data_IF_117640045538
#
_entry.id   IF_117640045538
#
_cell.length_a   1.000
_cell.length_b   1.000
_cell.length_c   1.000
_cell.angle_alpha   90.00
_cell.angle_beta   90.00
_cell.angle_gamma   90.00
#
_symmetry.space_group_name_H-M   'P 1'
#
loop_
_entity.id
_entity.type
_entity.pdbx_description
1 polymer ?
#
# COMPACT_ATOMS: atom_id res chain seq x y z
N UNK A 1 -24.62 -20.12 6.69
CA UNK A 1 -23.38 -20.25 6.99
C UNK A 1 -22.87 -20.87 5.50
N UNK A 2 -21.57 -20.12 4.69
CA UNK A 2 -21.40 -20.88 3.32
C UNK A 2 -20.66 -21.85 3.53
N UNK A 3 -20.61 -23.02 3.31
CA UNK A 3 -19.55 -24.35 3.15
C UNK A 3 -18.62 -24.10 1.52
N UNK A 4 -17.53 -23.61 1.83
CA UNK A 4 -17.03 -23.90 1.01
C UNK A 4 -15.72 -24.61 0.60
N UNK A 5 -15.73 -25.63 -0.81
CA UNK A 5 -15.55 -26.41 -0.62
C UNK A 5 -13.65 -26.57 -0.06
N UNK A 6 -13.35 -27.98 0.42
CA UNK A 6 -12.29 -27.80 1.38
C UNK A 6 -10.98 -27.53 0.68
N UNK A 7 -10.88 -27.53 -0.85
CA UNK A 7 -9.86 -27.44 -1.89
C UNK A 7 -9.70 -25.43 -2.05
N UNK A 8 -11.29 -24.65 -1.81
CA UNK A 8 -10.95 -23.65 -1.82
C UNK A 8 -9.82 -22.68 -1.21
N UNK A 9 -8.87 -22.19 -1.35
CA UNK A 9 -7.81 -20.95 -0.96
C UNK A 9 -8.33 -19.77 -1.14
N UNK A 10 -7.95 -18.83 -0.29
CA UNK A 10 -8.21 -17.97 0.07
C UNK A 10 -6.86 -17.08 -0.16
N UNK A 11 -6.64 -15.99 -1.04
CA UNK A 11 -5.84 -14.63 -0.91
C UNK A 11 -5.88 -13.90 -0.50
N UNK A 12 -5.62 -13.09 0.07
CA UNK A 12 -5.85 -11.76 0.62
C UNK A 12 -4.74 -10.62 -0.31
N UNK A 13 -5.34 -9.75 -0.39
CA UNK A 13 -4.38 -8.45 -1.25
C UNK A 13 -4.34 -7.27 -0.35
N UNK A 14 -3.25 -6.28 -0.41
CA UNK A 14 -3.35 -4.82 0.47
C UNK A 14 -2.45 -4.41 -0.93
N UNK A 15 -2.95 -3.00 -1.05
CA UNK A 15 -2.23 -2.20 -1.92
C UNK A 15 -1.14 -1.70 -1.38
N UNK A 16 -0.86 -1.56 -0.45
CA UNK A 16 0.47 -1.15 0.38
C UNK A 16 1.90 -1.37 0.04
N UNK A 17 2.07 -2.95 -0.48
CA UNK A 17 3.12 -3.25 -1.02
C UNK A 17 3.04 -3.04 -2.71
N UNK A 18 2.33 -3.15 -3.16
CA UNK A 18 2.47 -2.71 -4.64
C UNK A 18 2.76 -1.05 -4.74
N UNK A 19 2.20 -0.12 -4.20
CA UNK A 19 2.41 1.21 -4.16
C UNK A 19 3.85 1.52 -3.66
N UNK A 20 4.18 0.63 -2.82
CA UNK A 20 6.17 0.85 -1.72
C UNK A 20 6.42 0.59 -3.18
N UNK A 21 6.54 -0.49 -3.75
CA UNK A 21 7.18 -0.77 -4.72
C UNK A 21 7.72 -0.43 -6.09
N UNK A 22 6.30 0.37 -6.24
CA UNK A 22 6.21 1.63 -7.49
C UNK A 22 6.83 2.71 -6.88
N UNK A 23 7.36 3.11 -6.11
CA UNK A 23 7.88 4.61 -5.43
C UNK A 23 9.50 4.19 -5.53
N UNK A 24 9.72 2.83 -4.94
CA UNK A 24 11.04 1.91 -5.08
C UNK A 24 11.64 1.75 -6.29
N UNK A 25 10.81 1.35 -7.24
CA UNK A 25 11.01 1.50 -8.78
C UNK A 25 11.53 3.01 -9.51
N UNK A 26 10.43 4.14 -8.51
CA UNK A 26 10.85 5.48 -8.93
C UNK A 26 12.44 5.91 -8.46
N UNK A 27 12.13 5.69 -7.63
CA UNK A 27 13.80 6.21 -6.73
C UNK A 27 14.91 5.44 -7.28
N UNK A 28 14.46 4.25 -7.61
CA UNK A 28 15.57 3.85 -8.62
C UNK A 28 16.15 3.34 -10.24
N UNK A 29 14.95 4.45 -10.50
CA UNK A 29 14.74 4.69 -11.87
C UNK A 29 14.84 3.50 -12.68
N UNK A 30 14.20 2.53 -12.40
CA UNK A 30 13.77 0.96 -12.62
C UNK A 30 12.04 0.92 -13.00
N UNK A 31 12.06 -0.30 -13.79
CA UNK A 31 10.66 -1.09 -13.71
C UNK A 31 9.92 -1.64 -12.56
N UNK A 32 8.40 -1.92 -11.55
CA UNK A 32 8.59 -2.32 -10.67
C UNK A 32 8.54 -4.29 -11.02
N UNK A 33 9.05 -4.62 -12.22
CA UNK A 33 8.95 -6.01 -12.81
C UNK A 33 10.35 -5.99 -12.46
N UNK A 34 11.14 -5.21 -12.09
CA UNK A 34 12.92 -5.60 -12.26
C UNK A 34 13.40 -5.78 -10.58
N UNK A 35 12.48 -5.26 -10.21
CA UNK A 35 12.85 -5.35 -8.00
C UNK A 35 12.08 -6.33 -7.42
N UNK A 36 12.52 -6.74 -6.65
CA UNK A 36 12.15 -7.60 -5.63
C UNK A 36 11.97 -7.20 -4.24
N UNK A 37 11.23 -6.65 -3.69
CA UNK A 37 11.30 -5.92 -2.27
C UNK A 37 10.50 -7.40 -1.19
N UNK A 38 11.25 -7.43 -0.48
CA UNK A 38 11.18 -8.19 0.97
C UNK A 38 10.34 -7.63 1.83
N UNK A 39 8.86 -7.79 2.43
CA UNK A 39 8.20 -7.67 3.21
C UNK A 39 8.02 -8.65 4.15
N UNK A 40 7.67 -7.55 5.80
CA UNK A 40 7.64 -8.52 6.87
C UNK A 40 6.68 -7.74 7.75
N UNK A 41 6.05 -8.70 8.29
CA UNK A 41 5.07 -7.93 9.63
C UNK A 41 3.42 -8.18 9.81
N UNK A 42 2.79 -7.56 10.30
CA UNK A 42 1.23 -7.57 10.30
C UNK A 42 0.97 -6.76 9.06
N UNK A 43 -0.14 -7.06 8.60
CA UNK A 43 -0.74 -6.60 7.65
C UNK A 43 -1.12 -4.78 7.53
N UNK A 44 -0.73 -4.28 7.06
CA UNK A 44 -0.49 -2.70 7.33
C UNK A 44 0.66 -2.30 7.91
N UNK A 45 1.21 -2.68 9.10
CA UNK A 45 2.27 -2.76 10.33
C UNK A 45 2.99 -3.38 9.81
N UNK A 46 3.94 -3.68 8.30
CA UNK A 46 4.92 -4.45 7.58
C UNK A 46 6.12 -3.31 7.70
N UNK A 47 7.03 -3.81 7.42
CA UNK A 47 8.78 -3.33 6.74
C UNK A 47 8.68 -4.04 5.80
N UNK A 48 10.09 -2.98 4.57
CA UNK A 48 10.51 -3.86 4.21
C UNK A 48 11.67 -4.02 4.74
N UNK A 49 12.37 -5.40 4.22
CA UNK A 49 13.98 -5.37 5.01
C UNK A 49 15.00 -5.44 3.84
N UNK A 50 14.74 -5.69 2.79
CA UNK A 50 15.59 -5.49 1.41
C UNK A 50 14.64 -5.61 0.16
N UNK A 51 15.63 -4.97 -0.64
CA UNK A 51 14.62 -4.44 -2.03
C UNK A 51 15.79 -5.25 -2.82
N UNK A 52 15.60 -6.05 -3.35
CA UNK A 52 16.47 -6.64 -4.71
C UNK A 52 16.78 -6.10 -6.08
N UNK A 53 17.36 -5.42 -6.56
CA UNK A 53 17.56 -5.27 -8.15
C UNK A 53 19.10 -5.75 -8.96
N UNK A 54 18.92 -6.60 -9.35
CA UNK A 54 19.54 -7.37 -10.16
C UNK A 54 21.03 -7.85 -9.52
N UNK A 55 20.01 -8.74 -8.27
CA UNK A 55 20.89 -9.40 -7.27
C UNK A 55 21.34 -8.77 -6.10
N UNK A 56 21.22 -7.67 -6.24
CA UNK A 56 22.07 -6.51 -5.03
C UNK A 56 20.97 -6.08 -4.32
N UNK A 57 20.89 -6.06 -2.93
CA UNK A 57 20.15 -5.65 -1.80
C UNK A 57 20.27 -4.25 -2.20
N UNK A 58 19.16 -3.18 -2.29
CA UNK A 58 19.29 -1.39 -2.88
C UNK A 58 18.52 -0.74 -1.77
N UNK A 59 18.21 -1.69 -0.50
CA UNK A 59 17.44 -1.08 0.69
C UNK A 59 17.79 0.24 0.80
N UNK A 60 19.30 0.22 0.79
CA UNK A 60 19.74 1.78 2.03
C UNK A 60 19.87 2.99 0.82
N UNK A 61 19.95 2.21 -0.92
CA UNK A 61 20.07 3.12 -1.79
C UNK A 61 18.88 4.17 -2.12
N UNK A 62 17.84 3.11 -1.35
CA UNK A 62 16.10 3.94 -1.18
C UNK A 62 16.29 4.85 -0.31
N UNK A 63 16.48 3.98 1.33
CA UNK A 63 16.70 4.95 2.41
C UNK A 63 17.48 6.60 1.95
N UNK A 64 18.78 6.48 0.92
CA UNK A 64 19.20 7.45 0.81
C UNK A 64 18.65 8.88 0.23
N UNK A 65 17.77 8.08 -0.87
CA UNK A 65 17.11 8.96 -1.77
C UNK A 65 15.80 8.89 -1.17
N UNK A 66 15.35 9.50 -0.11
CA UNK A 66 13.76 9.61 0.16
C UNK A 66 13.17 10.37 0.89
N UNK A 67 14.72 11.57 1.31
CA UNK A 67 14.91 12.97 1.13
C UNK A 67 14.23 13.66 0.18
N UNK A 68 14.60 13.16 -1.45
CA UNK A 68 14.44 13.63 -2.47
C UNK A 68 12.67 13.37 -2.68
N UNK A 69 12.46 12.04 -2.42
CA UNK A 69 11.12 11.50 -2.98
C UNK A 69 10.41 11.03 -1.96
N UNK A 70 9.33 11.67 -1.49
CA UNK A 70 7.95 11.41 -0.34
C UNK A 70 7.27 10.20 -0.72
N UNK A 71 6.98 9.11 -0.21
CA UNK A 71 5.74 8.27 -0.52
C UNK A 71 4.83 8.84 -0.24
N UNK A 72 3.70 8.86 -0.99
CA UNK A 72 1.96 9.77 -0.52
C UNK A 72 0.92 8.68 -0.95
N UNK A 73 0.52 8.12 -0.67
CA UNK A 73 -1.02 7.53 -0.55
C UNK A 73 -2.22 8.48 -0.17
N UNK A 74 -3.34 7.99 -0.43
CA UNK A 74 -4.52 9.29 -0.62
C UNK A 74 -5.44 9.04 0.63
N UNK A 75 -4.87 7.85 1.09
CA UNK A 75 -5.51 7.35 2.30
C UNK A 75 -4.98 7.39 3.34
N UNK A 76 -3.75 8.09 3.06
CA UNK A 76 -2.50 7.87 4.14
C UNK A 76 -2.16 9.35 4.50
N UNK A 77 -1.84 9.79 5.44
CA UNK A 77 -1.79 11.16 5.76
C UNK A 77 -0.04 11.63 4.98
N UNK A 78 -0.02 12.26 4.47
CA UNK A 78 1.39 12.54 3.72
C UNK A 78 2.41 13.33 4.55
N UNK A 79 2.40 13.08 5.56
CA UNK A 79 3.35 13.37 6.89
C UNK A 79 4.96 12.43 6.46
N UNK A 80 6.12 13.38 6.00
CA UNK A 80 6.96 12.55 5.71
C UNK A 80 7.47 11.50 7.06
N UNK A 81 8.59 10.89 6.55
CA UNK A 81 9.68 9.98 7.52
C UNK A 81 10.67 10.81 7.78
N UNK A 82 10.82 10.96 8.51
CA UNK A 82 12.26 11.26 9.38
C UNK A 82 13.47 10.75 8.57
N UNK A 83 14.40 11.05 7.88
CA UNK A 83 15.36 10.41 7.27
C UNK A 83 16.32 9.85 8.20
N UNK A 84 17.03 10.33 8.96
CA UNK A 84 17.75 9.88 10.35
C UNK A 84 16.88 8.87 11.53
N UNK A 85 15.80 8.48 11.41
CA UNK A 85 14.77 7.91 11.88
C UNK A 85 14.74 6.60 11.05
N UNK A 86 14.24 6.68 9.44
CA UNK A 86 14.24 5.83 8.97
C UNK A 86 15.54 4.63 8.74
N UNK A 87 17.02 5.24 8.78
CA UNK A 87 18.37 4.97 8.80
C UNK A 87 19.07 4.42 9.62
N UNK A 88 18.10 4.69 11.07
CA UNK A 88 18.72 4.13 12.46
C UNK A 88 17.95 3.30 12.31
N UNK A 89 16.74 2.75 11.92
CA UNK A 89 15.87 1.72 12.16
C UNK A 89 16.53 0.28 10.85
N UNK A 90 17.35 0.88 9.93
CA UNK A 90 17.99 -0.08 9.07
C UNK A 90 16.95 -0.70 7.96
N UNK A 91 15.32 -0.24 7.94
CA UNK A 91 14.43 -1.40 7.35
C UNK A 91 13.36 0.33 7.12
N UNK A 92 13.00 -0.50 5.72
CA UNK A 92 11.57 0.68 5.29
C UNK A 92 10.26 0.90 5.86
N UNK A 93 9.66 1.47 6.64
CA UNK A 93 8.19 1.04 7.25
C UNK A 93 7.35 1.68 6.56
N UNK A 94 5.96 1.05 6.34
CA UNK A 94 5.01 1.34 6.00
C UNK A 94 4.69 2.79 6.36
N UNK A 95 4.27 3.21 5.66
CA UNK A 95 2.87 4.43 5.75
C UNK A 95 2.17 4.69 6.89
N UNK A 96 1.60 3.39 7.22
CA UNK A 96 0.64 3.09 8.80
C UNK A 96 1.78 3.40 9.71
N UNK A 97 2.81 2.97 9.80
CA UNK A 97 3.65 2.79 11.30
C UNK A 97 3.82 4.49 11.88
N UNK A 98 3.28 5.22 10.89
CA UNK A 98 3.27 6.75 11.63
C UNK A 98 2.24 6.84 12.58
N UNK A 99 1.20 6.24 12.32
CA UNK A 99 0.24 6.21 13.42
C UNK A 99 0.68 5.71 14.58
N UNK A 100 1.90 4.86 14.84
CA UNK A 100 2.31 4.31 15.94
C UNK A 100 4.03 4.98 16.33
N UNK A 101 4.55 5.25 15.78
CA UNK A 101 5.68 6.47 15.45
C UNK A 101 5.69 7.38 15.85
N UNK A 102 4.53 7.94 15.21
CA UNK A 102 4.60 9.22 15.78
C UNK A 102 2.85 9.68 16.00
N UNK A 103 3.09 9.14 16.80
CA UNK A 103 0.94 9.16 17.36
C UNK A 103 0.57 10.45 18.28
N UNK A 104 1.72 11.31 18.98
CA UNK A 104 0.97 12.88 19.47
C UNK A 104 0.86 13.64 18.28
N UNK A 105 1.90 13.60 17.23
CA UNK A 105 1.72 14.68 15.74
C UNK A 105 0.42 14.09 15.25
N UNK A 106 0.16 12.85 15.05
CA UNK A 106 -0.88 12.42 14.15
C UNK A 106 -2.35 12.72 15.02
N UNK A 107 -1.96 12.30 16.14
CA UNK A 107 -3.57 12.59 17.05
C UNK A 107 -3.49 14.05 17.04
N UNK A 108 -2.83 14.94 17.12
CA UNK A 108 -3.14 16.12 17.71
C UNK A 108 -3.44 16.75 15.82
N UNK A 109 -3.07 16.26 14.49
CA UNK A 109 -3.86 16.48 13.18
C UNK A 109 -4.61 15.96 13.09
N UNK A 110 -5.22 14.96 13.70
CA UNK A 110 -7.05 14.30 13.65
C UNK A 110 -7.56 15.25 14.23
N UNK A 111 -7.47 15.44 15.92
CA UNK A 111 -8.52 16.68 16.62
C UNK A 111 -8.51 17.89 15.65
N UNK A 112 -7.15 18.26 14.83
CA UNK A 112 -7.63 19.39 13.60
C UNK A 112 -8.70 19.30 13.03
N UNK A 113 -8.35 18.18 12.44
CA UNK A 113 -9.35 17.91 11.31
C UNK A 113 -10.70 17.87 11.55
N UNK A 114 -11.06 17.01 12.83
CA UNK A 114 -12.15 16.83 13.14
C UNK A 114 -13.03 18.33 13.23
N UNK A 115 -12.22 18.91 14.45
CA UNK A 115 -12.70 19.79 14.50
C UNK A 115 -13.17 21.18 13.52
N UNK A 116 -12.31 21.04 12.16
CA UNK A 116 -12.78 21.47 10.91
C UNK A 116 -13.48 21.10 10.09
N UNK A 117 -14.05 20.05 10.65
CA UNK A 117 -14.78 19.11 9.56
C UNK A 117 -14.25 18.50 8.60
N UNK A 118 -12.64 17.94 8.06
CA UNK A 118 -12.46 17.62 7.25
C UNK A 118 -11.39 16.92 7.61
N UNK A 119 -11.65 15.60 7.79
CA UNK A 119 -11.71 14.63 8.53
C UNK A 119 -11.52 13.30 7.36
N UNK A 120 -10.89 12.15 7.14
CA UNK A 120 -10.18 11.73 6.02
C UNK A 120 -12.36 10.71 6.06
N UNK A 121 -12.79 10.63 6.90
CA UNK A 121 -14.18 10.34 6.95
C UNK A 121 -15.09 10.85 5.95
N UNK A 122 -15.08 11.93 6.20
CA UNK A 122 -15.91 13.38 5.26
C UNK A 122 -15.91 13.21 4.09
N UNK A 123 -14.09 13.40 3.66
CA UNK A 123 -14.12 13.67 2.80
C UNK A 123 -14.61 12.29 1.49
N UNK A 124 -14.14 11.25 2.01
CA UNK A 124 -14.50 9.85 1.91
C UNK A 124 -15.87 10.02 1.31
N UNK A 125 -17.16 10.26 2.28
CA UNK A 125 -18.32 10.16 2.52
C UNK A 125 -18.60 11.35 1.50
N UNK A 126 -17.98 12.44 1.06
CA UNK A 126 -18.48 13.55 0.13
C UNK A 126 -18.20 12.47 -1.35
N UNK A 127 -16.79 12.30 -1.39
CA UNK A 127 -16.64 11.72 -2.35
C UNK A 127 -17.67 10.57 -3.14
N UNK A 128 -18.16 9.59 -2.23
CA UNK A 128 -18.69 8.50 -2.59
C UNK A 128 -19.91 9.07 -3.02
N UNK A 129 -20.89 10.26 -2.68
CA UNK A 129 -21.89 10.33 -2.39
C UNK A 129 -21.73 10.96 -4.14
N UNK A 130 -20.93 11.63 -4.44
CA UNK A 130 -20.20 12.15 -5.82
C UNK A 130 -20.39 10.93 -6.72
N UNK A 131 -19.62 10.20 -6.93
CA UNK A 131 -19.67 8.58 -7.09
C UNK A 131 -20.87 7.33 -7.46
N UNK A 132 -21.59 7.78 -6.77
CA UNK A 132 -23.19 7.10 -6.70
C UNK A 132 -23.83 8.00 -7.32
N UNK A 133 -23.76 9.20 -7.57
CA UNK A 133 -25.00 10.15 -8.35
C UNK A 133 -24.23 9.49 -9.85
N UNK A 134 -22.74 9.56 -10.10
CA UNK A 134 -22.46 9.42 -11.49
C UNK A 134 -22.99 8.05 -11.90
N UNK A 135 -23.03 6.83 -10.87
CA UNK A 135 -23.33 5.96 -11.11
C UNK A 135 -24.89 5.20 -11.58
N UNK A 136 -25.58 6.32 -11.41
CA UNK A 136 -27.02 6.25 -11.90
C UNK A 136 -27.46 6.75 -13.50
N UNK A 137 -26.75 6.95 -14.07
CA UNK A 137 -26.24 6.86 -15.34
C UNK A 137 -25.69 5.97 -15.85
N UNK A 138 -26.92 5.15 -16.70
CA UNK A 138 -26.13 3.69 -17.54
C UNK A 138 -25.42 3.71 -18.75
N UNK A 139 -25.03 5.30 -19.06
CA UNK A 139 -24.58 5.39 -20.04
C UNK A 139 -23.46 5.31 -19.72
N UNK A 140 -22.91 5.33 -18.69
CA UNK A 140 -20.96 5.90 -17.71
C UNK A 140 -20.10 5.04 -18.47
N UNK A 141 -19.20 5.34 -19.32
CA UNK A 141 -18.67 4.45 -20.02
C UNK A 141 -16.86 4.58 -19.61
N UNK A 142 -16.87 6.05 -18.85
CA UNK A 142 -15.34 6.46 -18.04
C UNK A 142 -15.22 6.43 -17.04
N UNK A 143 -14.36 5.97 -15.81
CA UNK A 143 -14.04 5.56 -15.51
C UNK A 143 -14.44 7.52 -14.51
N UNK A 144 -14.79 7.33 -13.38
CA UNK A 144 -14.98 8.56 -12.90
C UNK A 144 -13.72 8.89 -11.37
N UNK A 145 -13.07 10.57 -11.97
CA UNK A 145 -12.70 11.21 -11.75
C UNK A 145 -11.60 11.03 -9.70
N UNK A 146 -13.44 11.18 -9.42
CA UNK A 146 -13.40 11.00 -7.79
C UNK A 146 -12.89 9.48 -7.50
N UNK A 147 -12.96 8.90 -7.82
CA UNK A 147 -12.47 7.35 -7.59
C UNK A 147 -11.08 7.16 -7.39
N UNK A 148 -9.87 8.16 -8.11
CA UNK A 148 -8.67 8.42 -7.98
C UNK A 148 -8.64 8.92 -6.20
N UNK A 149 -9.49 10.09 -5.90
CA UNK A 149 -9.15 10.60 -4.49
C UNK A 149 -10.18 9.44 -3.71
N UNK A 150 -10.92 8.21 -3.57
CA UNK A 150 -11.33 7.50 -3.02
C UNK A 150 -9.98 6.37 -2.45
N UNK A 151 -9.04 6.34 -2.59
CA UNK A 151 -7.75 5.75 -2.72
C UNK A 151 -8.50 3.77 -3.06
N UNK A 152 -7.46 3.24 -2.22
CA UNK A 152 -7.49 1.79 -2.81
C UNK A 152 -6.78 1.38 -4.53
N UNK A 153 -6.15 2.26 -5.01
CA UNK A 153 -5.39 2.42 -6.40
C UNK A 153 -4.36 0.92 -6.15
N UNK A 154 -4.59 0.61 -7.54
CA UNK A 154 -4.17 -0.83 -7.74
C UNK A 154 -4.49 -2.00 -7.24
N UNK A 155 -5.70 -1.90 -6.53
CA UNK A 155 -5.62 -3.77 -6.26
C UNK A 155 -6.29 -4.43 -7.53
N UNK A 156 -6.93 -3.79 -8.65
CA UNK A 156 -6.88 -5.05 -9.91
C UNK A 156 -5.59 -4.97 -10.37
N UNK A 157 -4.62 -4.42 -10.34
CA UNK A 157 -3.44 -4.36 -11.06
C UNK A 157 -2.45 -6.20 -9.68
N UNK A 158 -2.77 -5.66 -8.65
CA UNK A 158 -2.10 -6.94 -7.69
C UNK A 158 -3.13 -8.20 -7.80
N UNK A 159 -4.32 -8.05 -7.86
CA UNK A 159 -5.05 -9.05 -8.46
C UNK A 159 -4.51 -9.97 -9.77
N UNK A 160 -4.85 -9.21 -10.97
CA UNK A 160 -4.58 -9.63 -12.17
C UNK A 160 -3.04 -10.39 -12.38
N UNK A 161 -2.03 -9.37 -11.24
CA UNK A 161 -1.05 -10.38 -11.21
C UNK A 161 -0.77 -11.61 -10.76
N UNK A 162 -1.48 -11.96 -9.64
CA UNK A 162 -1.61 -12.85 -8.98
C UNK A 162 -2.32 -13.89 -9.55
N UNK A 163 -3.45 -13.65 -10.30
CA UNK A 163 -4.00 -14.85 -10.69
C UNK A 163 -3.08 -15.03 -12.11
N UNK A 164 -2.15 -14.09 -12.85
CA UNK A 164 -1.49 -14.27 -14.10
C UNK A 164 -0.18 -15.51 -13.87
N UNK A 165 0.21 -14.60 -12.09
CA UNK A 165 1.11 -15.58 -11.72
C UNK A 165 0.97 -17.69 -10.95
N UNK A 166 -0.80 -17.44 -11.12
CA UNK A 166 -0.84 -19.12 -10.33
C UNK A 166 -1.49 -19.60 -11.96
N UNK A 167 -2.47 -19.15 -12.76
CA UNK A 167 -2.57 -19.71 -14.08
C UNK A 167 -1.20 -20.03 -14.99
N UNK A 168 -0.42 -19.30 -15.11
CA UNK A 168 1.04 -19.62 -15.86
C UNK A 168 2.13 -20.16 -15.03
N UNK A 169 1.47 -20.34 -14.35
CA UNK A 169 2.96 -20.86 -12.93
C UNK A 169 4.54 -20.33 -13.08
N UNK A 170 4.15 -18.90 -12.90
CA UNK A 170 4.91 -18.22 -13.18
C UNK A 170 6.58 -18.33 -12.78
N UNK A 171 6.31 -18.67 -11.61
CA UNK A 171 7.12 -18.69 -9.96
C UNK A 171 7.81 -17.66 -9.63
N UNK A 172 7.14 -16.31 -9.93
CA UNK A 172 7.63 -15.17 -9.07
C UNK A 172 7.02 -14.89 -8.01
N UNK A 173 7.59 -13.99 -7.25
CA UNK A 173 7.43 -13.67 -6.37
C UNK A 173 6.31 -12.72 -5.90
N UNK A 174 5.04 -12.72 -4.85
CA UNK A 174 4.17 -12.25 -5.05
C UNK A 174 3.63 -11.53 -3.38
N UNK A 175 3.67 -10.46 -3.27
CA UNK A 175 2.98 -9.93 -2.00
C UNK A 175 1.50 -10.16 -1.42
N UNK A 176 1.51 -10.88 -0.87
CA UNK A 176 0.06 -11.31 -0.36
C UNK A 176 -0.18 -11.47 1.29
N UNK A 177 -1.44 -11.36 1.49
CA UNK A 177 -1.85 -11.13 2.69
C UNK A 177 -2.44 -12.78 3.26
N UNK A 178 -1.24 -13.20 3.99
CA UNK A 178 -1.94 -15.06 4.65
C UNK A 178 -1.34 -14.75 6.16
N UNK A 179 -2.06 -15.69 6.39
CA UNK A 179 -2.18 -16.47 8.05
C UNK A 179 -1.01 -16.68 8.84
N UNK A 180 -0.15 -16.22 9.50
CA UNK A 180 0.96 -16.88 9.93
C UNK A 180 0.45 -16.82 11.48
N UNK A 181 1.07 -18.10 12.48
CA UNK A 181 0.23 -18.31 13.49
C UNK A 181 -0.51 -17.41 14.39
N UNK A 182 -1.73 -17.49 13.33
CA UNK A 182 -3.41 -16.97 13.45
C UNK A 182 -2.99 -15.25 13.34
N UNK A 183 -1.87 -14.87 12.66
CA UNK A 183 -1.85 -13.18 12.49
C UNK A 183 -1.92 -12.85 10.98
N UNK A 184 -2.73 -12.11 10.39
CA UNK A 184 -2.99 -11.68 8.86
C UNK A 184 -1.39 -11.03 8.87
N UNK A 185 -0.76 -11.47 7.38
CA UNK A 185 0.86 -10.75 7.68
C UNK A 185 1.30 -10.34 6.12
N UNK A 186 1.78 -9.18 5.87
CA UNK A 186 2.58 -8.98 4.45
C UNK A 186 3.59 -9.95 4.22
N UNK A 187 3.72 -10.79 3.53
CA UNK A 187 4.41 -11.43 3.23
C UNK A 187 4.97 -12.13 1.53
N UNK A 188 6.47 -12.34 1.12
CA UNK A 188 6.49 -12.61 -0.48
C UNK A 188 5.86 -14.31 -0.76
#
# INVERSE_FOLDING_TARGET
>A
VFRYADFTKYIGVCNVPINMTMHFAKILKTRTSEITPYFAGLNHMSYVLNVYYRSKDRLLDIIENMKKEQMTMENIDPLAWDYDFVKQLGVYPSPYHKYFYLYDKMFAKFIKQYNEGSTRAEIVKELETKLFEQYKDPELKVKPKELESRGGAHYSDVACNIISSIYNDKRDYQVVNTVNNGHITDLP
#
